data_IF_741904968964
#
_entry.id   IF_741904968964
#
_cell.length_a   1.000
_cell.length_b   1.000
_cell.length_c   1.000
_cell.angle_alpha   90.00
_cell.angle_beta   90.00
_cell.angle_gamma   90.00
#
_symmetry.space_group_name_H-M   'P 1'
#
loop_
_entity.id
_entity.type
_entity.pdbx_description
1 polymer ?
#
# COMPACT_ATOMS: atom_id res chain seq x y z
N UNK A 1 14.12 -11.88 31.54
CA UNK A 1 13.75 -11.63 30.37
C UNK A 1 13.14 -10.63 29.86
N UNK A 2 13.91 -9.20 29.38
CA UNK A 2 13.30 -8.46 29.02
C UNK A 2 12.67 -8.65 27.23
N UNK A 3 11.22 -8.40 27.09
CA UNK A 3 10.55 -8.74 26.41
C UNK A 3 9.20 -10.13 26.11
N UNK A 4 9.24 -10.45 26.71
CA UNK A 4 7.97 -11.88 27.10
C UNK A 4 6.87 -10.99 27.91
N UNK A 5 5.81 -10.98 28.13
CA UNK A 5 4.62 -11.15 28.08
C UNK A 5 3.93 -12.33 27.91
N UNK A 6 3.06 -12.93 29.67
CA UNK A 6 2.56 -13.91 29.53
C UNK A 6 0.95 -13.96 30.21
N UNK A 7 0.19 -14.54 30.02
CA UNK A 7 -1.48 -14.38 30.36
C UNK A 7 -1.87 -15.86 30.77
N UNK A 8 -2.39 -15.92 32.17
CA UNK A 8 -3.23 -17.09 32.03
C UNK A 8 -4.75 -17.28 32.56
N UNK A 9 -5.31 -17.59 31.69
CA UNK A 9 -6.94 -17.27 31.67
C UNK A 9 -7.21 -19.30 32.43
N UNK A 10 -7.79 -18.70 33.15
CA UNK A 10 -8.93 -20.24 33.92
C UNK A 10 -9.66 -19.92 33.93
N UNK A 11 -11.29 -20.83 32.85
CA UNK A 11 -12.83 -20.70 32.71
C UNK A 11 -13.06 -19.51 32.03
N UNK A 12 -11.85 -18.90 31.53
CA UNK A 12 -12.04 -17.25 31.10
C UNK A 12 -11.70 -16.19 32.10
N UNK A 13 -11.20 -16.27 33.30
CA UNK A 13 -10.88 -15.25 33.64
C UNK A 13 -9.48 -15.55 33.90
N UNK A 14 -8.68 -14.19 34.14
CA UNK A 14 -7.23 -13.96 34.15
C UNK A 14 -6.86 -14.10 35.38
N UNK A 15 -5.82 -15.29 35.98
CA UNK A 15 -5.33 -15.44 37.07
C UNK A 15 -4.34 -15.01 36.72
N UNK A 16 -3.09 -14.70 36.43
CA UNK A 16 -1.96 -13.68 36.11
C UNK A 16 -1.66 -13.48 35.15
N UNK A 17 -0.68 -13.10 35.20
CA UNK A 17 -0.05 -12.10 33.90
C UNK A 17 1.97 -11.68 33.97
N UNK A 18 2.64 -11.44 33.54
CA UNK A 18 3.88 -11.60 33.33
C UNK A 18 4.81 -12.50 34.54
N UNK A 19 4.36 -13.70 34.38
CA UNK A 19 5.02 -15.44 34.90
C UNK A 19 6.22 -15.59 33.82
N UNK A 20 6.62 -16.00 34.54
CA UNK A 20 8.39 -16.41 33.57
C UNK A 20 7.43 -17.63 32.85
N UNK A 21 7.88 -17.82 31.55
CA UNK A 21 7.84 -18.56 30.67
C UNK A 21 8.30 -20.12 30.98
N UNK A 22 8.99 -20.10 31.54
CA UNK A 22 9.29 -21.45 32.36
C UNK A 22 8.27 -22.06 33.34
N UNK A 23 7.23 -20.98 33.61
CA UNK A 23 5.94 -21.82 34.23
C UNK A 23 4.59 -22.08 33.14
N UNK A 24 5.65 -21.76 31.90
CA UNK A 24 4.15 -22.52 30.39
C UNK A 24 3.57 -23.56 31.17
N UNK A 25 3.97 -24.99 31.22
CA UNK A 25 4.07 -26.21 31.06
C UNK A 25 3.57 -26.73 33.13
N UNK A 26 3.75 -25.75 33.59
CA UNK A 26 2.93 -25.76 35.29
C UNK A 26 1.61 -25.44 34.93
N UNK A 27 1.17 -23.97 34.46
CA UNK A 27 0.13 -23.62 34.03
C UNK A 27 -0.69 -24.55 33.04
N UNK A 28 -0.48 -25.31 32.11
CA UNK A 28 -0.96 -25.86 31.35
C UNK A 28 -1.16 -27.61 31.80
N UNK A 29 -0.61 -27.73 32.86
CA UNK A 29 -0.87 -29.03 33.67
C UNK A 29 -2.05 -29.06 34.01
N UNK A 30 -2.93 -28.14 34.21
CA UNK A 30 -3.29 -26.97 35.01
C UNK A 30 -5.24 -27.62 33.86
N UNK A 31 -6.32 -28.17 34.36
CA UNK A 31 -7.52 -27.93 33.77
C UNK A 31 -7.94 -27.07 33.50
N UNK A 32 -8.76 -26.99 32.53
CA UNK A 32 -9.62 -25.12 31.94
C UNK A 32 -8.45 -24.00 31.85
N UNK A 33 -7.54 -24.13 32.03
CA UNK A 33 -6.31 -23.04 31.51
C UNK A 33 -6.23 -22.77 30.00
N UNK A 34 -5.88 -22.16 29.51
CA UNK A 34 -5.56 -21.36 28.67
C UNK A 34 -4.28 -20.43 28.91
N UNK A 35 -3.22 -20.56 28.02
CA UNK A 35 -2.12 -19.80 28.20
C UNK A 35 -1.71 -19.32 26.98
N UNK A 36 -1.27 -17.31 27.18
CA UNK A 36 -0.78 -16.92 26.09
C UNK A 36 0.86 -16.53 26.31
N UNK A 37 1.43 -16.62 25.42
CA UNK A 37 2.82 -15.59 25.43
C UNK A 37 2.90 -15.03 24.83
N UNK A 38 4.11 -13.85 24.78
CA UNK A 38 4.10 -12.77 23.44
C UNK A 38 5.84 -13.29 23.63
N UNK A 39 6.26 -12.56 22.33
CA UNK A 39 7.88 -13.05 22.64
C UNK A 39 8.36 -11.89 21.30
N UNK A 40 8.52 -10.56 21.77
CA UNK A 40 9.26 -9.39 20.79
C UNK A 40 10.98 -9.47 20.67
N UNK A 41 11.30 -9.93 19.57
CA UNK A 41 13.00 -10.28 19.57
C UNK A 41 12.96 -10.98 19.96
N UNK A 42 12.57 -12.55 20.28
CA UNK A 42 13.48 -13.76 20.92
C UNK A 42 14.73 -13.79 20.36
N UNK A 43 15.77 -14.20 20.66
CA UNK A 43 16.51 -15.21 20.85
C UNK A 43 16.46 -16.56 19.98
N UNK A 44 17.43 -17.28 18.98
CA UNK A 44 17.09 -18.24 18.36
C UNK A 44 17.02 -19.26 19.90
N UNK A 45 17.75 -19.41 20.76
CA UNK A 45 17.87 -20.19 21.99
C UNK A 45 16.80 -20.01 23.24
N UNK A 46 15.60 -18.88 23.06
CA UNK A 46 14.35 -18.78 23.65
C UNK A 46 13.36 -19.64 22.91
N UNK A 47 13.34 -18.82 21.45
CA UNK A 47 12.15 -19.70 21.15
C UNK A 47 12.34 -21.31 20.82
N UNK A 48 13.56 -21.93 20.91
CA UNK A 48 13.55 -23.97 20.25
C UNK A 48 13.37 -23.67 21.93
N UNK A 49 13.99 -23.26 23.12
CA UNK A 49 13.77 -23.71 24.64
C UNK A 49 11.89 -24.39 24.63
N UNK A 50 11.45 -22.91 24.30
CA UNK A 50 9.78 -23.12 24.05
C UNK A 50 9.37 -23.95 23.34
N UNK A 51 10.00 -23.94 22.00
CA UNK A 51 9.72 -25.04 20.73
C UNK A 51 9.75 -26.58 21.28
N UNK A 52 10.62 -26.95 22.30
CA UNK A 52 10.94 -28.38 22.96
C UNK A 52 10.06 -28.83 23.70
N UNK A 53 9.50 -27.50 24.70
CA UNK A 53 9.03 -27.95 25.79
C UNK A 53 7.51 -27.88 25.56
N UNK A 54 6.84 -27.79 24.56
CA UNK A 54 5.44 -26.84 24.00
C UNK A 54 5.46 -28.09 22.34
N UNK A 55 6.58 -28.99 22.19
CA UNK A 55 5.92 -29.68 20.58
C UNK A 55 6.19 -28.65 19.35
N UNK A 56 6.61 -27.59 19.01
CA UNK A 56 6.54 -27.06 17.80
C UNK A 56 7.13 -27.40 16.56
N UNK A 57 6.86 -27.32 15.82
CA UNK A 57 6.96 -28.12 14.65
C UNK A 57 8.33 -27.07 14.08
N UNK A 58 9.88 -27.73 13.80
CA UNK A 58 11.12 -27.03 13.36
C UNK A 58 10.52 -25.98 11.84
N UNK A 59 9.84 -26.39 11.32
CA UNK A 59 9.20 -25.76 10.02
C UNK A 59 8.67 -24.52 11.02
N UNK A 60 7.76 -24.17 11.44
CA UNK A 60 7.36 -22.97 11.67
C UNK A 60 8.44 -22.67 12.72
N UNK A 61 8.89 -22.95 13.68
CA UNK A 61 10.04 -22.22 13.84
C UNK A 61 10.99 -21.92 13.62
N UNK A 62 11.28 -22.22 12.11
CA UNK A 62 12.30 -21.63 11.35
C UNK A 62 11.73 -20.63 10.62
N UNK A 63 10.65 -20.72 10.22
CA UNK A 63 10.04 -19.21 9.39
C UNK A 63 9.90 -18.04 10.51
N UNK A 64 9.32 -18.73 11.95
CA UNK A 64 9.14 -17.75 13.32
C UNK A 64 10.42 -17.07 13.39
N UNK A 65 11.70 -17.68 12.98
CA UNK A 65 13.12 -16.87 12.62
C UNK A 65 13.19 -15.80 12.64
N UNK A 66 12.95 -16.58 10.57
CA UNK A 66 13.52 -16.13 9.30
C UNK A 66 12.89 -14.91 9.17
N UNK A 67 12.76 -13.28 8.97
CA UNK A 67 12.12 -12.57 8.94
C UNK A 67 11.60 -12.45 7.05
N UNK A 68 10.36 -11.66 7.35
CA UNK A 68 9.95 -11.60 6.00
C UNK A 68 9.32 -12.72 5.39
N UNK A 69 8.46 -13.26 6.23
CA UNK A 69 7.17 -14.30 6.24
C UNK A 69 5.94 -13.72 5.00
N UNK A 70 5.39 -14.43 4.30
CA UNK A 70 4.02 -13.83 3.71
C UNK A 70 3.20 -13.81 4.56
N UNK A 71 1.99 -13.50 4.92
CA UNK A 71 0.49 -13.66 5.64
C UNK A 71 0.37 -15.30 4.88
N UNK A 72 0.19 -16.51 5.95
CA UNK A 72 0.12 -17.50 5.66
C UNK A 72 -0.51 -18.27 7.04
N UNK A 73 -1.42 -19.13 6.77
CA UNK A 73 -1.63 -20.24 7.93
C UNK A 73 -1.20 -21.54 7.07
N UNK A 74 -0.35 -22.15 8.09
CA UNK A 74 0.11 -23.69 7.83
C UNK A 74 -0.37 -24.39 9.53
N UNK A 75 -0.66 -25.72 8.90
CA UNK A 75 -0.97 -26.88 9.40
C UNK A 75 -0.36 -27.85 9.77
N UNK A 76 0.27 -28.13 11.21
CA UNK A 76 0.83 -28.96 11.89
C UNK A 76 -0.12 -29.96 12.58
N UNK A 77 0.59 -31.28 12.90
CA UNK A 77 -0.39 -31.82 13.49
C UNK A 77 -0.18 -31.21 15.16
N UNK A 78 0.51 -30.82 15.86
CA UNK A 78 0.26 -30.41 17.18
C UNK A 78 -0.54 -28.61 17.29
N UNK A 79 -0.25 -28.10 16.22
CA UNK A 79 -0.92 -26.85 15.96
C UNK A 79 -0.67 -26.27 14.83
N UNK A 80 -1.48 -24.60 14.63
CA UNK A 80 -1.88 -23.87 13.84
C UNK A 80 -0.61 -22.61 13.56
N UNK A 81 0.18 -22.79 12.64
CA UNK A 81 0.70 -21.68 12.59
C UNK A 81 0.27 -20.48 11.48
N UNK A 82 0.33 -19.05 12.08
CA UNK A 82 -0.52 -17.99 11.06
C UNK A 82 0.98 -17.53 11.44
N UNK A 83 1.07 -16.83 10.07
CA UNK A 83 1.96 -15.56 9.96
C UNK A 83 0.84 -14.32 9.56
N UNK A 84 1.07 -12.94 10.43
CA UNK A 84 0.34 -11.93 10.06
C UNK A 84 1.29 -10.87 10.30
N UNK A 85 0.77 -9.79 9.70
CA UNK A 85 1.53 -8.31 9.73
C UNK A 85 0.59 -7.00 10.28
N UNK A 86 1.62 -6.34 10.87
CA UNK A 86 0.41 -5.31 11.44
C UNK A 86 1.40 -3.76 10.47
N UNK A 87 0.46 -3.16 10.16
CA UNK A 87 1.49 -2.36 8.79
C UNK A 87 0.66 -0.85 9.35
N UNK A 88 1.87 -0.07 9.11
CA UNK A 88 1.58 1.65 9.29
C UNK A 88 2.28 2.36 7.86
N UNK A 89 1.30 2.86 7.28
CA UNK A 89 2.41 3.94 6.18
C UNK A 89 2.25 5.33 6.87
N UNK A 90 3.57 5.92 6.64
CA UNK A 90 3.69 7.34 7.09
C UNK A 90 3.48 8.03 5.58
N UNK A 91 2.37 8.91 6.13
CA UNK A 91 1.99 9.63 4.68
C UNK A 91 3.00 10.70 4.40
N UNK A 92 3.74 11.59 5.28
CA UNK A 92 4.90 12.12 4.64
C UNK A 92 6.05 11.92 4.28
N UNK A 93 6.86 10.59 4.45
CA UNK A 93 7.29 9.57 3.74
C UNK A 93 7.37 9.20 2.73
N UNK A 94 5.80 8.64 2.58
CA UNK A 94 5.82 6.95 1.86
C UNK A 94 6.45 5.91 2.16
N UNK A 95 6.84 5.88 3.62
CA UNK A 95 7.46 4.82 3.99
C UNK A 95 6.36 4.01 4.84
N UNK A 96 6.19 2.18 4.47
CA UNK A 96 5.48 1.51 4.60
C UNK A 96 5.96 0.64 6.36
N UNK A 97 5.83 1.19 7.49
CA UNK A 97 6.36 0.84 8.93
C UNK A 97 6.11 -0.88 8.65
N UNK A 98 6.18 -2.30 9.03
CA UNK A 98 5.76 -3.19 8.91
C UNK A 98 6.03 -3.89 10.01
N UNK A 99 5.57 -5.09 10.60
CA UNK A 99 5.59 -5.37 12.04
C UNK A 99 5.16 -7.02 12.14
N UNK A 100 6.14 -8.09 11.79
CA UNK A 100 5.38 -9.17 11.57
C UNK A 100 5.03 -9.78 12.79
N UNK A 101 4.08 -10.60 13.05
CA UNK A 101 3.50 -10.99 13.91
C UNK A 101 3.08 -13.01 13.92
N UNK A 102 4.34 -13.90 14.55
CA UNK A 102 3.99 -14.96 14.30
C UNK A 102 3.42 -15.96 15.15
N UNK A 103 1.80 -16.39 14.81
CA UNK A 103 1.23 -16.88 16.07
C UNK A 103 1.44 -18.31 15.93
N UNK A 104 1.77 -19.41 17.19
CA UNK A 104 1.37 -20.69 16.48
C UNK A 104 0.10 -20.78 18.03
N UNK A 105 -0.53 -21.84 17.64
CA UNK A 105 -1.84 -22.03 17.75
C UNK A 105 -2.31 -22.94 18.25
N UNK A 106 -2.84 -23.56 19.21
CA UNK A 106 -3.02 -24.96 20.42
C UNK A 106 -4.44 -24.38 20.60
N UNK A 107 -5.00 -26.02 21.24
CA UNK A 107 -6.69 -25.53 21.86
C UNK A 107 -6.35 -24.67 23.07
N UNK A 108 -5.18 -24.89 23.62
CA UNK A 108 -4.90 -24.80 24.90
C UNK A 108 -3.73 -23.59 24.99
N UNK A 109 -2.77 -22.88 24.17
CA UNK A 109 -2.22 -21.88 24.31
C UNK A 109 -2.28 -21.22 23.23
N UNK A 110 -1.44 -19.91 22.56
CA UNK A 110 -1.44 -19.00 21.90
C UNK A 110 -0.05 -18.42 22.01
N UNK A 111 0.99 -18.94 21.58
CA UNK A 111 2.21 -17.95 21.10
C UNK A 111 2.16 -16.73 20.01
N UNK A 112 2.78 -15.74 20.61
CA UNK A 112 2.84 -14.89 19.56
C UNK A 112 3.96 -14.48 19.54
N UNK A 113 4.82 -14.50 18.58
CA UNK A 113 6.44 -14.19 18.28
C UNK A 113 6.37 -12.93 17.33
N UNK A 114 6.90 -11.44 17.79
CA UNK A 114 6.33 -10.23 16.94
C UNK A 114 7.70 -9.98 16.93
N UNK A 115 8.17 -9.17 15.61
CA UNK A 115 9.69 -9.28 15.33
C UNK A 115 10.56 -7.86 15.88
N UNK A 116 9.39 -6.99 16.10
CA UNK A 116 10.23 -5.80 16.57
C UNK A 116 8.94 -5.19 17.85
N UNK A 117 8.74 -3.84 18.26
CA UNK A 117 7.79 -3.34 19.15
C UNK A 117 7.10 -2.27 18.11
N UNK A 118 6.55 -2.97 16.95
CA UNK A 118 6.29 -1.71 16.48
C UNK A 118 4.53 -2.06 16.05
N UNK A 119 4.20 -3.70 16.92
CA UNK A 119 2.95 -3.54 16.87
C UNK A 119 2.54 -3.45 18.27
N UNK A 120 1.50 -2.29 19.05
CA UNK A 120 1.19 -2.28 20.70
C UNK A 120 0.32 -3.29 21.02
N UNK A 121 0.65 -3.83 22.02
CA UNK A 121 -0.44 -4.72 22.56
C UNK A 121 -1.43 -4.38 23.58
N UNK A 122 -1.32 -3.28 23.39
CA UNK A 122 -1.84 -2.80 24.58
C UNK A 122 -3.42 -2.29 24.11
N UNK A 123 -3.81 -2.13 23.22
CA UNK A 123 -5.31 -2.48 22.78
C UNK A 123 -6.03 -3.82 22.21
N UNK A 124 -4.51 -4.67 22.33
CA UNK A 124 -5.22 -5.93 22.27
C UNK A 124 -5.57 -6.65 24.13
N UNK A 125 -4.47 -6.31 24.56
CA UNK A 125 -5.04 -6.84 25.80
C UNK A 125 -6.02 -5.68 26.54
N UNK A 126 -6.68 -4.42 26.00
CA UNK A 126 -8.05 -3.88 26.50
C UNK A 126 -9.15 -4.47 25.66
N UNK A 127 -8.96 -5.08 24.78
CA UNK A 127 -10.29 -6.02 24.45
C UNK A 127 -10.67 -7.24 24.87
N UNK A 128 -9.55 -7.95 25.21
CA UNK A 128 -9.63 -9.24 25.83
C UNK A 128 -9.70 -9.05 27.00
N UNK A 129 -9.58 -7.85 27.90
CA UNK A 129 -10.08 -7.69 29.31
C UNK A 129 -11.62 -7.11 29.29
N UNK A 130 -11.78 -6.45 27.99
CA UNK A 130 -13.65 -5.63 28.02
C UNK A 130 -14.39 -6.88 27.71
N UNK A 131 -13.60 -8.13 27.38
CA UNK A 131 -14.80 -9.14 26.88
C UNK A 131 -14.68 -10.56 27.83
N UNK A 132 -14.27 -10.55 28.90
CA UNK A 132 -14.15 -11.38 29.74
C UNK A 132 -15.48 -13.06 29.65
N UNK A 133 -16.79 -12.78 29.18
CA UNK A 133 -17.63 -13.31 28.68
C UNK A 133 -16.79 -14.39 27.60
N UNK A 134 -16.27 -14.04 26.19
CA UNK A 134 -16.06 -14.11 25.29
C UNK A 134 -14.49 -14.86 25.81
N UNK A 135 -13.59 -15.00 26.93
CA UNK A 135 -12.79 -15.29 27.08
C UNK A 135 -12.80 -16.82 27.49
N UNK A 136 -14.00 -17.18 27.47
CA UNK A 136 -14.34 -18.31 27.91
C UNK A 136 -13.93 -19.46 26.86
N UNK A 137 -14.42 -18.81 25.77
CA UNK A 137 -13.78 -19.31 24.29
C UNK A 137 -13.35 -20.11 24.45
N UNK A 138 -11.59 -19.29 24.77
CA UNK A 138 -10.17 -20.18 24.64
C UNK A 138 -9.60 -19.04 23.76
N UNK A 139 -8.38 -19.87 23.16
CA UNK A 139 -7.56 -19.56 22.06
C UNK A 139 -7.98 -18.65 21.04
N UNK A 140 -9.41 -19.48 20.64
CA UNK A 140 -9.62 -18.94 19.58
C UNK A 140 -10.14 -17.76 19.70
N UNK A 141 -10.98 -17.14 20.91
CA UNK A 141 -10.83 -15.38 20.59
C UNK A 141 -9.78 -14.39 21.27
N UNK A 142 -8.59 -15.20 22.09
CA UNK A 142 -7.26 -14.50 22.29
C UNK A 142 -6.88 -14.31 20.43
N UNK A 143 -6.80 -15.34 19.61
CA UNK A 143 -6.13 -14.75 18.51
C UNK A 143 -6.96 -13.99 17.86
N UNK A 144 -8.56 -13.73 18.10
CA UNK A 144 -9.21 -13.01 17.24
C UNK A 144 -9.32 -11.43 17.48
N UNK A 145 -9.10 -11.31 18.85
CA UNK A 145 -8.63 -9.94 19.40
C UNK A 145 -7.12 -9.47 18.67
N UNK A 146 -6.50 -9.97 18.30
CA UNK A 146 -5.03 -10.08 18.08
C UNK A 146 -5.08 -9.72 16.19
N UNK A 147 -5.94 -10.22 15.26
CA UNK A 147 -6.46 -10.33 14.27
C UNK A 147 -6.72 -9.26 14.09
N UNK A 148 -7.98 -8.41 15.18
CA UNK A 148 -9.21 -7.27 14.80
C UNK A 148 -8.20 -6.26 15.01
N UNK A 149 -7.21 -6.12 15.67
CA UNK A 149 -6.13 -4.94 15.83
C UNK A 149 -5.56 -4.59 14.95
N UNK A 150 -5.20 -5.77 14.24
CA UNK A 150 -4.20 -5.89 13.37
C UNK A 150 -5.06 -5.21 11.77
N UNK A 151 -6.11 -6.12 11.57
CA UNK A 151 -7.21 -5.47 10.66
C UNK A 151 -7.72 -3.99 10.92
N UNK A 152 -7.79 -3.34 11.74
CA UNK A 152 -8.19 -2.02 11.95
C UNK A 152 -6.92 -1.04 11.67
N UNK A 153 -6.05 -1.31 11.99
CA UNK A 153 -4.55 -0.37 10.95
C UNK A 153 -4.57 -0.61 10.08
N UNK A 154 -5.26 -1.55 9.04
CA UNK A 154 -5.33 -1.24 7.69
C UNK A 154 -5.88 -0.85 7.54
N UNK A 155 -7.38 -0.31 7.95
CA UNK A 155 -8.21 0.51 7.30
C UNK A 155 -7.35 2.18 7.48
N UNK A 156 -6.59 2.84 8.48
CA UNK A 156 -6.18 3.76 9.22
C UNK A 156 -5.14 4.10 7.66
N UNK A 157 -4.64 2.40 7.15
CA UNK A 157 -3.34 2.33 6.33
C UNK A 157 -4.41 3.32 4.80
N UNK A 158 -5.36 2.18 4.90
CA UNK A 158 -6.17 2.51 3.69
C UNK A 158 -6.55 3.91 3.48
N UNK A 159 -6.97 4.16 4.85
CA UNK A 159 -7.25 6.19 4.70
C UNK A 159 -6.17 7.01 3.97
N UNK A 160 -4.99 6.73 4.79
CA UNK A 160 -3.80 7.69 4.26
C UNK A 160 -3.54 7.27 2.95
N UNK A 161 -3.60 6.43 2.10
CA UNK A 161 -3.54 6.01 0.99
C UNK A 161 -4.50 6.93 0.19
N UNK A 162 -5.70 7.06 0.46
CA UNK A 162 -7.09 7.58 -0.34
C UNK A 162 -6.95 9.34 -0.38
N UNK A 163 -6.64 9.43 0.86
CA UNK A 163 -6.40 11.04 0.72
C UNK A 163 -4.80 11.76 0.16
N UNK A 164 -4.01 10.54 0.18
CA UNK A 164 -2.95 10.93 -0.70
C UNK A 164 -2.92 11.57 -2.44
N UNK A 165 -3.73 10.11 -2.75
CA UNK A 165 -3.86 10.21 -3.65
C UNK A 165 -5.08 11.38 -4.21
N UNK A 166 -5.72 11.42 -3.31
CA UNK A 166 -6.69 12.80 -3.82
C UNK A 166 -6.27 13.89 -3.98
N UNK A 167 -5.60 13.81 -3.46
CA UNK A 167 -4.77 15.30 -3.46
C UNK A 167 -4.01 15.15 -4.71
N UNK A 168 -3.01 14.04 -4.77
CA UNK A 168 -2.98 13.70 -6.38
C UNK A 168 -3.27 14.47 -7.66
N UNK A 169 -4.57 13.35 -7.29
CA UNK A 169 -5.39 13.68 -8.44
C UNK A 169 -6.29 14.50 -8.80
N UNK A 170 -6.21 16.03 -7.58
CA UNK A 170 -6.87 17.25 -8.15
C UNK A 170 -5.50 17.59 -8.72
N UNK A 171 -4.19 17.57 -8.34
CA UNK A 171 -2.78 18.18 -8.35
C UNK A 171 -2.24 18.19 -10.05
N UNK A 172 -3.10 17.21 -10.65
CA UNK A 172 -3.04 16.56 -12.40
C UNK A 172 -3.02 17.59 -12.93
N UNK A 173 -4.00 18.23 -13.09
CA UNK A 173 -4.77 19.45 -13.77
C UNK A 173 -4.29 20.77 -13.67
N UNK A 174 -2.81 20.78 -12.39
CA UNK A 174 -2.40 22.69 -12.40
C UNK A 174 -1.40 22.50 -13.30
N UNK A 175 -0.84 23.89 -14.13
CA UNK A 175 -0.30 24.28 -15.17
C UNK A 175 1.50 23.89 -14.68
N UNK A 176 1.59 23.54 -13.36
CA UNK A 176 3.05 23.19 -13.34
C UNK A 176 3.63 22.19 -13.07
N UNK A 177 4.33 21.10 -13.74
CA UNK A 177 4.94 19.91 -13.67
C UNK A 177 5.32 19.65 -11.98
N UNK A 178 4.85 18.58 -11.31
CA UNK A 178 5.46 17.94 -10.09
C UNK A 178 6.86 18.10 -9.74
N UNK A 179 7.27 18.59 -8.92
CA UNK A 179 8.66 18.94 -8.38
C UNK A 179 9.73 17.25 -8.07
N UNK A 180 10.86 17.44 -8.48
CA UNK A 180 11.35 15.99 -8.26
C UNK A 180 11.31 15.22 -6.98
N UNK A 181 10.87 16.20 -6.24
CA UNK A 181 10.82 16.09 -4.72
C UNK A 181 9.16 15.34 -4.52
N UNK A 182 8.39 15.85 -5.03
CA UNK A 182 6.93 15.25 -5.38
C UNK A 182 6.61 13.97 -6.04
N UNK A 183 7.32 14.06 -7.01
CA UNK A 183 7.50 12.86 -7.83
C UNK A 183 8.39 11.61 -7.18
N UNK A 184 9.55 11.96 -5.81
CA UNK A 184 9.82 11.00 -5.39
C UNK A 184 9.01 10.21 -4.12
N UNK A 185 8.68 11.21 -3.91
CA UNK A 185 6.98 10.65 -2.84
C UNK A 185 6.20 10.33 -3.12
N UNK A 186 5.45 10.44 -4.70
CA UNK A 186 4.59 9.49 -5.20
C UNK A 186 4.96 8.18 -5.69
N UNK A 187 6.23 7.72 -5.95
CA UNK A 187 6.69 6.61 -6.20
C UNK A 187 6.93 6.16 -4.91
N UNK A 188 7.00 6.34 -3.87
CA UNK A 188 7.02 5.90 -2.45
C UNK A 188 5.79 5.63 -1.77
N UNK A 189 4.84 6.44 -2.18
CA UNK A 189 3.92 5.78 -2.06
C UNK A 189 3.25 4.77 -2.80
N UNK A 190 3.51 4.85 -4.24
CA UNK A 190 3.12 3.77 -4.99
C UNK A 190 3.64 2.71 -3.97
N UNK A 191 5.13 2.37 -4.02
CA UNK A 191 5.79 1.26 -3.61
C UNK A 191 5.03 0.63 -1.91
N UNK A 192 4.84 1.48 -1.43
CA UNK A 192 4.02 1.44 -0.09
C UNK A 192 2.57 0.34 -0.44
N UNK A 193 1.64 0.97 -1.56
CA UNK A 193 0.50 0.44 -1.62
C UNK A 193 0.39 -0.27 -2.36
N UNK A 194 1.49 -1.46 -3.08
CA UNK A 194 1.84 -2.06 -3.99
C UNK A 194 2.27 -3.54 -2.68
N UNK A 195 3.40 -3.20 -1.90
CA UNK A 195 3.53 -3.77 -0.58
C UNK A 195 2.34 -4.25 0.21
N UNK A 196 1.63 -3.05 0.44
CA UNK A 196 0.61 -3.37 1.40
C UNK A 196 -0.38 -4.67 0.77
N UNK A 197 -0.40 -3.99 -0.04
CA UNK A 197 -1.47 -5.28 -1.13
C UNK A 197 -0.95 -6.77 -0.84
N UNK A 198 0.20 -6.77 -1.44
CA UNK A 198 0.77 -8.28 -1.11
C UNK A 198 0.98 -8.88 0.16
N UNK A 199 0.29 -7.95 1.46
CA UNK A 199 -0.03 -8.06 2.86
C UNK A 199 -1.41 -8.44 2.95
N UNK A 200 -1.89 -8.02 2.33
CA UNK A 200 -3.76 -8.15 2.43
C UNK A 200 -4.34 -9.30 1.81
N UNK A 201 -3.89 -9.51 1.02
CA UNK A 201 -4.65 -10.52 -0.01
C UNK A 201 -4.26 -12.23 0.94
N UNK A 202 -2.76 -12.74 0.91
CA UNK A 202 -2.97 -13.56 1.37
C UNK A 202 -3.44 -13.82 3.15
N UNK A 203 -3.85 -12.65 4.05
CA UNK A 203 -3.91 -12.42 4.96
C UNK A 203 -5.51 -12.98 4.99
N UNK A 204 -6.36 -12.07 4.20
CA UNK A 204 -7.92 -12.96 3.60
C UNK A 204 -8.03 -14.57 3.89
N UNK A 205 -7.01 -15.05 3.00
CA UNK A 205 -7.17 -16.53 2.21
C UNK A 205 -6.34 -17.29 4.09
N UNK A 206 -5.78 -16.38 4.49
CA UNK A 206 -5.45 -17.48 5.86
C UNK A 206 -6.26 -17.17 6.83
N UNK A 207 -7.04 -16.11 7.06
CA UNK A 207 -8.12 -15.96 7.97
C UNK A 207 -9.86 -16.92 7.18
N UNK A 208 -9.67 -16.83 6.30
CA UNK A 208 -10.39 -17.68 5.20
C UNK A 208 -9.90 -19.33 5.99
N UNK A 209 -9.39 -19.80 5.60
CA UNK A 209 -8.80 -20.95 6.68
C UNK A 209 -9.37 -21.32 8.29
N UNK A 210 -8.48 -20.47 9.10
CA UNK A 210 -8.92 -20.40 9.97
C UNK A 210 -10.62 -20.96 10.65
N UNK A 211 -11.74 -20.25 9.49
CA UNK A 211 -12.87 -20.49 9.52
C UNK A 211 -13.02 -22.04 9.40
N UNK A 212 -12.37 -22.44 8.72
CA UNK A 212 -12.69 -23.94 8.42
C UNK A 212 -12.94 -24.91 9.37
N UNK A 213 -13.84 -25.76 9.62
CA UNK A 213 -14.76 -26.23 11.17
C UNK A 213 -13.91 -27.52 11.13
N UNK A 214 -13.12 -28.17 10.13
CA UNK A 214 -12.51 -29.29 10.31
C UNK A 214 -10.97 -29.06 11.14
N UNK A 215 -10.23 -27.88 11.42
CA UNK A 215 -9.53 -27.54 12.70
C UNK A 215 -10.08 -27.30 13.97
N UNK A 216 -11.05 -27.11 14.13
CA UNK A 216 -11.68 -27.22 15.16
C UNK A 216 -11.27 -25.26 16.61
N UNK A 217 -10.38 -25.24 16.08
CA UNK A 217 -9.35 -23.77 16.14
C UNK A 217 -10.18 -22.72 16.76
N UNK A 218 -11.77 -22.58 16.17
CA UNK A 218 -12.92 -21.34 16.40
C UNK A 218 -13.73 -22.01 16.86
N UNK A 219 -14.24 -21.93 18.63
CA UNK A 219 -15.28 -22.01 18.68
C UNK A 219 -16.59 -21.38 17.91
N UNK A 220 -17.46 -22.16 18.09
CA UNK A 220 -18.78 -21.72 17.00
C UNK A 220 -19.29 -20.41 17.31
N UNK A 221 -19.34 -20.15 18.42
CA UNK A 221 -19.87 -19.05 19.05
C UNK A 221 -18.96 -17.61 18.70
N UNK A 222 -17.72 -17.77 18.42
CA UNK A 222 -16.80 -17.03 17.65
C UNK A 222 -16.84 -16.80 15.94
N UNK A 223 -17.71 -17.49 15.19
CA UNK A 223 -17.65 -17.42 13.92
C UNK A 223 -17.75 -15.91 12.80
N UNK A 224 -18.61 -15.39 14.15
CA UNK A 224 -19.45 -14.26 13.64
C UNK A 224 -18.66 -13.07 13.25
N UNK A 225 -17.64 -13.46 14.60
CA UNK A 225 -16.66 -12.44 14.84
C UNK A 225 -15.22 -12.48 13.79
N UNK A 226 -14.70 -13.62 13.81
CA UNK A 226 -14.06 -14.05 12.17
C UNK A 226 -14.36 -13.79 10.86
N UNK A 227 -16.51 -13.76 10.85
CA UNK A 227 -16.51 -13.26 10.04
C UNK A 227 -16.57 -12.20 9.28
N UNK A 228 -16.70 -10.98 10.77
CA UNK A 228 -16.44 -9.49 10.56
C UNK A 228 -14.83 -9.36 10.41
N UNK A 229 -13.99 -9.56 11.00
CA UNK A 229 -12.59 -10.18 10.83
C UNK A 229 -11.72 -10.22 9.00
N UNK A 230 -12.73 -11.43 8.67
CA UNK A 230 -12.54 -11.66 6.92
C UNK A 230 -13.05 -10.57 6.09
N UNK A 231 -14.54 -10.15 6.21
CA UNK A 231 -15.13 -8.95 5.75
C UNK A 231 -14.37 -7.52 5.95
N UNK A 232 -13.51 -7.25 7.40
CA UNK A 232 -12.79 -6.27 7.08
C UNK A 232 -11.66 -6.52 6.11
N UNK A 233 -10.65 -7.52 6.14
CA UNK A 233 -10.30 -7.80 4.96
C UNK A 233 -10.46 -7.92 3.78
N UNK A 234 -11.59 -8.37 3.54
CA UNK A 234 -11.93 -8.66 1.88
C UNK A 234 -12.26 -6.73 1.47
N UNK A 235 -12.63 -5.87 2.54
CA UNK A 235 -12.75 -4.52 2.11
C UNK A 235 -11.73 -4.25 1.92
N UNK A 236 -10.95 -4.17 2.81
CA UNK A 236 -9.34 -3.61 2.90
C UNK A 236 -8.83 -4.12 1.75
N UNK A 237 -9.25 -5.28 1.19
CA UNK A 237 -8.72 -5.82 0.13
C UNK A 237 -9.34 -5.01 -1.38
N UNK A 238 -10.35 -4.80 -1.78
CA UNK A 238 -11.01 -4.00 -2.33
C UNK A 238 -10.58 -3.03 -2.51
N UNK A 239 -10.88 -1.84 -1.61
CA UNK A 239 -9.88 -0.51 -1.29
C UNK A 239 -8.37 -0.57 -2.05
N UNK A 240 -7.46 -1.34 -1.52
CA UNK A 240 -5.98 -1.70 -2.67
C UNK A 240 -6.43 -1.49 -4.13
N UNK A 241 -6.83 -2.72 -4.41
CA UNK A 241 -6.81 -2.94 -5.78
C UNK A 241 -7.61 -1.83 -6.59
N UNK A 242 -8.37 -0.68 -5.69
CA UNK A 242 -8.84 0.20 -6.64
C UNK A 242 -8.19 1.72 -6.40
N UNK A 243 -7.58 1.68 -5.53
CA UNK A 243 -6.43 2.18 -5.26
C UNK A 243 -5.45 2.05 -6.45
N UNK A 244 -5.17 0.88 -6.83
CA UNK A 244 -4.31 0.34 -7.97
C UNK A 244 -4.89 1.25 -9.24
N UNK A 245 -6.16 0.94 -9.44
CA UNK A 245 -6.66 1.18 -10.59
C UNK A 245 -6.83 2.72 -10.81
N UNK A 246 -7.03 3.55 -9.77
CA UNK A 246 -7.26 5.01 -9.85
C UNK A 246 -5.21 5.06 -10.26
N UNK A 247 -4.62 4.74 -9.39
CA UNK A 247 -3.23 5.01 -9.68
C UNK A 247 -2.85 5.02 -11.16
N UNK A 248 -2.98 3.72 -11.88
CA UNK A 248 -3.19 3.56 -13.42
C UNK A 248 -3.68 4.66 -14.47
N UNK A 249 -4.59 5.21 -13.76
CA UNK A 249 -5.84 6.14 -14.41
C UNK A 249 -5.10 7.51 -14.51
N UNK A 250 -4.12 8.05 -12.94
CA UNK A 250 -3.41 9.16 -12.87
C UNK A 250 -2.53 9.00 -13.75
N UNK A 251 -1.21 8.02 -13.45
CA UNK A 251 -0.58 7.95 -15.26
C UNK A 251 -0.92 7.85 -16.23
N UNK A 252 -1.88 7.01 -16.51
CA UNK A 252 -2.14 7.42 -18.18
C UNK A 252 -3.11 9.03 -18.49
N UNK A 253 -3.55 9.96 -17.45
CA UNK A 253 -3.90 10.91 -17.70
C UNK A 253 -2.78 11.77 -17.80
N UNK A 254 -1.42 11.80 -16.68
CA UNK A 254 -1.05 12.45 -17.04
C UNK A 254 -0.06 12.63 -18.26
N UNK A 255 0.24 11.48 -19.06
CA UNK A 255 1.03 11.23 -20.30
C UNK A 255 0.39 11.69 -21.03
N UNK A 256 -1.31 12.11 -21.18
CA UNK A 256 -1.90 12.21 -21.76
C UNK A 256 -1.78 13.80 -22.41
N UNK A 257 -2.02 14.56 -20.61
CA UNK A 257 -1.81 16.04 -20.65
C UNK A 257 -0.71 16.62 -21.47
N UNK A 258 0.82 15.74 -21.35
CA UNK A 258 1.83 16.31 -21.60
C UNK A 258 1.95 15.90 -22.88
N UNK A 259 1.51 14.84 -23.83
CA UNK A 259 1.77 14.52 -24.75
C UNK A 259 0.42 15.77 -25.77
N UNK A 260 -0.55 16.33 -24.95
CA UNK A 260 -1.37 17.34 -25.42
C UNK A 260 -0.65 18.44 -25.73
N UNK A 261 -0.11 19.05 -24.39
CA UNK A 261 1.27 20.10 -24.10
C UNK A 261 1.99 20.70 -24.91
N UNK A 262 2.36 19.14 -25.49
CA UNK A 262 3.77 18.94 -26.60
C UNK A 262 3.24 19.15 -27.52
N UNK A 263 1.67 18.69 -28.03
CA UNK A 263 1.71 18.87 -29.36
C UNK A 263 0.96 20.66 -29.35
N UNK A 264 0.57 21.32 -28.38
CA UNK A 264 0.63 22.38 -28.49
C UNK A 264 1.55 23.40 -28.37
N UNK A 265 2.54 23.28 -27.86
CA UNK A 265 3.50 23.87 -28.38
C UNK A 265 4.35 23.70 -30.07
N UNK A 266 4.50 22.28 -30.14
CA UNK A 266 4.91 22.01 -31.75
C UNK A 266 3.69 22.81 -32.58
N UNK A 267 2.39 22.97 -32.85
CA UNK A 267 1.52 23.69 -33.06
C UNK A 267 2.05 25.29 -33.16
N UNK A 268 2.42 25.97 -32.03
CA UNK A 268 2.91 27.17 -32.16
C UNK A 268 4.53 27.34 -32.84
N UNK A 269 5.38 26.31 -32.42
CA UNK A 269 6.48 26.65 -33.61
C UNK A 269 6.44 26.54 -34.85
N UNK A 270 5.53 25.30 -35.11
CA UNK A 270 5.60 25.45 -36.50
C UNK A 270 4.40 26.56 -37.37
N UNK A 271 3.87 27.23 -36.50
CA UNK A 271 2.92 28.57 -37.20
C UNK A 271 3.88 29.13 -37.14
N UNK A 272 4.49 29.79 -36.45
CA UNK A 272 5.84 30.66 -36.31
C UNK A 272 7.12 30.41 -37.29
N UNK A 273 7.53 29.24 -37.63
CA UNK A 273 8.33 28.89 -38.62
C UNK A 273 7.74 28.83 -40.07
N UNK A 274 6.51 28.58 -40.11
CA UNK A 274 5.33 28.85 -41.18
C UNK A 274 5.64 30.35 -41.69
N UNK A 275 5.55 31.84 -40.52
CA UNK A 275 4.93 32.93 -40.74
C UNK A 275 6.83 33.71 -41.35
N UNK A 276 7.64 32.98 -40.51
CA UNK A 276 9.08 33.75 -40.86
C UNK A 276 9.32 32.97 -42.44
N UNK A 277 8.98 32.09 -42.65
CA UNK A 277 9.72 31.25 -44.10
C UNK A 277 8.80 31.79 -45.03
N UNK A 278 7.64 32.55 -45.02
CA UNK A 278 7.01 33.31 -46.27
C UNK A 278 7.56 34.62 -46.84
N UNK A 279 7.76 35.75 -45.65
CA UNK A 279 9.14 36.61 -46.06
C UNK A 279 10.53 36.10 -46.83
N UNK A 280 10.99 35.26 -46.19
CA UNK A 280 12.31 34.52 -46.49
C UNK A 280 12.40 33.88 -48.25
N UNK A 281 11.24 33.17 -48.11
CA UNK A 281 11.24 32.64 -49.37
C UNK A 281 10.92 33.87 -50.82
N UNK A 282 10.25 34.72 -50.35
CA UNK A 282 9.38 36.13 -51.09
C UNK A 282 10.95 36.50 -51.26
N UNK A 283 11.32 37.23 -50.33
CA UNK A 283 12.66 38.04 -50.29
C UNK A 283 13.73 37.22 -50.91
N UNK A 284 14.32 35.89 -50.92
CA UNK A 284 14.97 34.80 -51.43
C UNK A 284 14.97 35.29 -53.09
N UNK A 285 13.41 35.22 -53.57
CA UNK A 285 12.75 34.76 -54.95
C UNK A 285 13.70 36.03 -55.49
N UNK A 286 12.80 37.62 -54.68
CA UNK A 286 13.23 38.78 -55.31
C UNK A 286 14.78 39.19 -55.49
N UNK A 287 15.53 38.27 -54.26
CA UNK A 287 16.75 38.70 -54.69
C UNK A 287 17.78 37.64 -55.69
N UNK A 288 17.06 36.75 -56.22
CA UNK A 288 17.76 36.26 -57.06
C UNK A 288 18.33 37.12 -58.46
N UNK A 289 19.77 36.60 -58.88
CA UNK A 289 20.23 37.47 -59.98
C UNK A 289 19.48 36.75 -61.61
N UNK A 290 18.23 36.79 -61.46
CA UNK A 290 17.96 35.98 -62.79
C UNK A 290 16.77 37.18 -62.92
N UNK A 291 16.50 38.19 -64.25
CA UNK A 291 15.54 38.60 -64.29
C UNK A 291 13.74 38.16 -63.85
N UNK A 292 13.19 38.98 -63.83
CA UNK A 292 11.60 38.37 -62.79
C UNK A 292 10.82 40.01 -63.10
N UNK A 293 9.04 39.45 -63.26
CA UNK A 293 8.25 40.77 -63.75
C UNK A 293 8.98 41.85 -62.61
N UNK A 294 9.49 43.30 -63.15
CA UNK A 294 8.93 44.42 -62.69
C UNK A 294 10.52 44.53 -61.95
N UNK A 295 11.77 43.72 -62.45
CA UNK A 295 12.82 44.20 -61.95
C UNK A 295 13.33 45.74 -62.38
N UNK A 296 13.87 46.39 -61.24
CA UNK A 296 14.13 47.79 -61.65
C UNK A 296 12.84 48.38 -61.39
N UNK A 297 12.14 48.33 -61.51
CA UNK A 297 10.25 48.62 -61.11
C UNK A 297 9.74 49.05 -59.71
N UNK A 298 9.42 50.20 -59.31
CA UNK A 298 8.74 51.08 -58.25
C UNK A 298 8.01 49.59 -58.08
N UNK A 299 6.90 48.83 -59.23
CA UNK A 299 5.45 48.57 -59.11
C UNK A 299 6.46 46.80 -58.24
N UNK A 300 7.40 46.60 -58.87
CA UNK A 300 7.98 45.44 -58.59
C UNK A 300 8.68 45.60 -56.83
N UNK A 301 8.62 46.27 -56.28
CA UNK A 301 8.98 46.42 -54.99
C UNK A 301 7.82 46.55 -54.28
N UNK A 302 6.57 46.88 -54.51
CA UNK A 302 5.37 46.98 -53.64
C UNK A 302 4.79 46.21 -54.37
N UNK A 303 4.55 45.14 -54.90
CA UNK A 303 4.14 43.84 -55.28
C UNK A 303 4.83 42.84 -54.21
N UNK A 304 5.95 42.97 -54.11
CA UNK A 304 6.70 42.30 -52.88
C UNK A 304 6.18 42.72 -51.82
N UNK A 305 6.28 43.41 -51.69
CA UNK A 305 6.21 43.90 -50.12
C UNK A 305 4.41 43.87 -49.50
N UNK A 306 3.61 43.80 -50.38
CA UNK A 306 2.06 43.88 -50.26
C UNK A 306 2.46 41.85 -50.38
N UNK A 307 3.28 41.16 -51.29
CA UNK A 307 2.77 39.76 -50.80
C UNK A 307 3.44 39.27 -49.25
N UNK A 308 4.68 40.02 -48.97
CA UNK A 308 5.26 39.39 -47.64
C UNK A 308 4.06 40.13 -46.83
N UNK A 309 3.58 41.16 -46.63
CA UNK A 309 2.80 41.43 -45.29
C UNK A 309 1.30 40.76 -46.09
N UNK A 310 0.95 40.69 -46.72
CA UNK A 310 -0.44 40.29 -47.05
C UNK A 310 -0.09 38.76 -46.70
N UNK A 311 0.43 37.61 -47.13
CA UNK A 311 0.45 36.52 -46.89
C UNK A 311 1.15 35.81 -45.50
N UNK A 312 1.67 36.96 -44.93
CA UNK A 312 2.38 36.82 -43.46
C UNK A 312 1.17 37.00 -42.22
N UNK A 313 0.45 38.10 -42.67
CA UNK A 313 -0.83 38.29 -41.83
C UNK A 313 -1.99 37.48 -42.42
N UNK A 314 -2.36 37.07 -43.71
CA UNK A 314 -2.96 35.82 -43.76
C UNK A 314 -3.27 34.45 -43.14
N UNK A 315 -1.75 34.10 -43.01
CA UNK A 315 -1.41 32.75 -42.28
C UNK A 315 -1.05 32.82 -40.66
N UNK A 316 -0.86 33.93 -40.08
CA UNK A 316 -1.56 34.72 -38.78
C UNK A 316 -2.98 34.65 -38.37
N UNK A 317 -3.60 35.48 -39.25
CA UNK A 317 -5.28 35.19 -39.21
C UNK A 317 -5.51 33.84 -39.05
N UNK A 318 -5.23 33.17 -39.85
CA UNK A 318 -5.51 31.49 -40.34
C UNK A 318 -5.60 30.54 -38.82
N UNK A 319 -4.46 30.54 -38.74
CA UNK A 319 -3.30 30.30 -37.63
C UNK A 319 -4.07 30.35 -36.25
N UNK A 320 -4.50 31.67 -35.81
CA UNK A 320 -4.99 32.03 -34.64
C UNK A 320 -6.57 32.08 -34.72
N UNK A 321 -7.05 31.89 -35.71
CA UNK A 321 -8.28 31.15 -36.07
C UNK A 321 -8.57 29.53 -35.53
N UNK A 322 -8.03 29.22 -35.87
CA UNK A 322 -7.35 27.58 -35.19
C UNK A 322 -6.96 27.18 -34.13
N UNK A 323 -6.79 28.05 -33.47
CA UNK A 323 -6.13 28.03 -32.14
C UNK A 323 -4.25 27.06 -32.13
N UNK A 324 -3.59 27.64 -33.08
CA UNK A 324 -2.43 27.25 -33.43
C UNK A 324 -1.42 28.11 -32.80
N UNK A 325 -2.18 29.69 -32.22
CA UNK A 325 -0.89 30.52 -31.45
C UNK A 325 -1.82 31.57 -30.73
#
# INVERSE_FOLDING_TARGET
>A
VNGAHTRVYRSGVLEAEDFPVSKVSDYLAQDDTVVWVDLCGPSKEQLHELADELGLHELAVEDALSPHQRPKLDHYESHLFLAAHAVRVDPDTGTLAETEIDSFINHRWLITVRKDEGFPLAPVLQRWDRSADLAKLGVGFLLYGILDVVVDGYFDTVQAFDEYYDEVSEGIFSEHPLEPSQQRHWFQMRQALVRFHRLVVPLREAVSGLMRREHGTVAEPLYPYYQDVYDHVLRVSESTDALRDLISTIVETNLSLRDYRQNQVMKKVTSWAAIVAVPTLITGFYGMNVPFPGEGETWGVVTAVVLVVGLSAGLFALFRRRDWL
#
